data_IF_380185597103
#
_entry.id   IF_380185597103
#
_cell.length_a   1.000
_cell.length_b   1.000
_cell.length_c   1.000
_cell.angle_alpha   90.00
_cell.angle_beta   90.00
_cell.angle_gamma   90.00
#
_symmetry.space_group_name_H-M   'P 1'
#
loop_
_entity.id
_entity.type
_entity.pdbx_description
1 polymer ?
#
# COMPACT_ATOMS: atom_id res chain seq x y z
N UNK A 1 15.81 -8.53 -1.74
CA UNK A 1 14.63 -7.62 -1.66
C UNK A 1 14.08 -8.51 -2.76
N UNK A 2 12.44 -8.39 -2.86
CA UNK A 2 11.57 -8.56 -3.95
C UNK A 2 10.91 -7.12 -4.19
N UNK A 3 10.97 -6.60 -5.08
CA UNK A 3 10.46 -5.19 -5.22
C UNK A 3 8.95 -5.28 -6.22
N UNK A 4 7.72 -5.02 -6.37
CA UNK A 4 6.78 -5.00 -6.92
C UNK A 4 6.63 -3.42 -7.23
N UNK A 5 6.22 -3.03 -8.59
CA UNK A 5 5.45 -1.83 -8.70
C UNK A 5 4.24 -1.63 -9.67
N UNK A 6 3.37 -0.72 -9.39
CA UNK A 6 2.28 -0.90 -9.97
C UNK A 6 1.73 0.68 -10.04
N UNK A 7 1.58 0.79 -11.54
CA UNK A 7 1.26 2.47 -11.78
C UNK A 7 0.07 2.50 -12.54
N UNK A 8 -0.33 3.68 -12.41
CA UNK A 8 -1.94 4.13 -13.22
C UNK A 8 -2.06 5.49 -13.70
N UNK A 9 -2.38 5.64 -14.57
CA UNK A 9 -2.95 7.56 -14.80
C UNK A 9 -4.24 7.55 -15.02
N UNK A 10 -4.69 8.48 -14.06
CA UNK A 10 -5.72 8.91 -13.70
C UNK A 10 -6.38 10.21 -14.17
N UNK A 11 -7.36 10.26 -15.12
CA UNK A 11 -7.87 11.29 -15.54
C UNK A 11 -8.28 12.00 -14.26
N UNK A 12 -8.28 12.73 -13.04
CA UNK A 12 -8.66 13.13 -12.07
C UNK A 12 -7.88 14.13 -12.07
N UNK A 13 -8.17 15.55 -11.54
CA UNK A 13 -7.49 16.92 -11.11
C UNK A 13 -6.37 15.97 -10.22
N UNK A 14 -5.07 16.50 -9.88
CA UNK A 14 -4.13 15.93 -8.82
C UNK A 14 -4.49 16.79 -7.65
N UNK A 15 -5.39 17.27 -7.34
CA UNK A 15 -5.58 18.06 -6.21
C UNK A 15 -6.81 16.51 -5.41
N UNK A 16 -7.64 15.93 -6.24
CA UNK A 16 -8.55 14.90 -5.98
C UNK A 16 -7.60 13.77 -5.17
N UNK A 17 -6.21 13.22 -5.88
CA UNK A 17 -5.60 12.61 -5.40
C UNK A 17 -4.84 13.15 -3.96
N UNK A 18 -4.20 14.25 -4.17
CA UNK A 18 -3.43 15.15 -2.96
C UNK A 18 -4.62 14.91 -1.66
N UNK A 19 -5.79 15.38 -2.13
CA UNK A 19 -6.73 15.11 -0.94
C UNK A 19 -6.72 13.63 -0.07
N UNK A 20 -7.39 13.03 -1.28
CA UNK A 20 -7.13 11.56 -0.57
C UNK A 20 -5.90 11.04 0.16
N UNK A 21 -4.75 11.10 -0.22
CA UNK A 21 -3.58 11.15 0.36
C UNK A 21 -3.28 11.66 1.30
N UNK A 22 -4.01 13.12 1.98
CA UNK A 22 -4.24 13.81 3.15
C UNK A 22 -5.53 13.20 4.47
N UNK A 23 -5.84 12.44 3.61
CA UNK A 23 -7.15 12.01 4.77
C UNK A 23 -7.23 10.33 4.16
N UNK A 24 -5.88 9.60 4.86
CA UNK A 24 -5.39 8.50 4.50
C UNK A 24 -5.70 7.20 5.06
N UNK A 25 -5.42 7.55 6.54
CA UNK A 25 -6.49 7.07 7.57
C UNK A 25 -7.51 6.35 7.13
N UNK A 26 -8.59 7.62 6.89
CA UNK A 26 -10.14 7.40 6.49
C UNK A 26 -10.10 6.56 5.32
N UNK A 27 -9.22 7.03 4.36
CA UNK A 27 -9.17 6.96 2.51
C UNK A 27 -9.34 5.67 2.93
N UNK A 28 -7.57 5.00 3.32
CA UNK A 28 -7.64 3.75 3.15
C UNK A 28 -8.53 2.33 3.11
N UNK A 29 -9.14 2.76 4.50
CA UNK A 29 -10.72 1.48 4.48
C UNK A 29 -11.44 1.71 3.89
N UNK A 30 -11.70 3.00 2.97
CA UNK A 30 -12.87 2.54 2.12
C UNK A 30 -12.02 2.60 0.61
N UNK A 31 -10.51 2.69 0.37
CA UNK A 31 -10.12 2.20 -1.06
C UNK A 31 -10.16 0.78 -1.73
N UNK A 32 -9.90 -0.39 -0.69
CA UNK A 32 -10.31 -1.55 -0.88
C UNK A 32 -11.23 -2.13 0.03
N UNK A 33 -12.16 -3.10 -0.35
CA UNK A 33 -13.17 -4.05 0.34
C UNK A 33 -12.31 -5.14 1.33
N UNK A 34 -10.65 -5.26 0.75
CA UNK A 34 -9.82 -6.05 1.79
C UNK A 34 -9.68 -5.09 2.89
N UNK A 35 -9.53 -3.99 3.00
CA UNK A 35 -8.52 -3.17 3.65
C UNK A 35 -9.61 -3.20 5.08
N UNK A 36 -9.04 -3.61 6.49
CA UNK A 36 -9.85 -3.17 7.43
C UNK A 36 -9.35 -2.06 8.16
N UNK A 37 -8.22 -1.91 8.59
CA UNK A 37 -7.78 -0.49 9.48
C UNK A 37 -6.27 0.08 9.55
N UNK A 38 -6.41 1.07 9.29
CA UNK A 38 -5.66 2.00 9.23
C UNK A 38 -5.84 2.94 10.31
N UNK A 39 -4.50 3.03 11.23
CA UNK A 39 -4.55 3.98 12.45
C UNK A 39 -3.10 4.72 12.10
N UNK A 40 -3.18 6.41 12.68
CA UNK A 40 -1.70 7.14 12.95
C UNK A 40 -1.93 7.23 14.26
N UNK A 41 -1.04 6.77 14.75
CA UNK A 41 -0.96 7.09 16.38
C UNK A 41 -0.38 8.37 16.75
N UNK A 42 0.36 9.46 15.79
CA UNK A 42 0.38 10.82 16.13
C UNK A 42 -0.57 11.51 15.62
N UNK A 43 -1.91 11.18 14.96
CA UNK A 43 -2.54 11.98 14.21
C UNK A 43 -2.75 12.48 13.25
N UNK A 44 -1.10 12.91 12.78
CA UNK A 44 -0.75 13.47 11.49
C UNK A 44 0.42 12.42 10.51
N UNK A 45 0.35 12.73 9.50
CA UNK A 45 0.87 12.20 8.58
C UNK A 45 2.22 12.95 8.19
N UNK A 46 3.34 12.37 8.57
CA UNK A 46 4.44 13.25 8.55
C UNK A 46 6.14 12.00 8.73
N UNK A 47 7.11 12.57 8.60
CA UNK A 47 8.29 11.36 8.24
C UNK A 47 8.80 11.26 10.44
N UNK A 48 8.23 10.04 10.56
CA UNK A 48 8.28 9.36 12.23
C UNK A 48 7.17 9.22 12.69
N UNK A 49 5.67 9.76 11.50
CA UNK A 49 4.51 8.96 12.64
C UNK A 49 4.83 7.11 12.19
N UNK A 50 3.49 7.17 13.29
CA UNK A 50 3.56 5.72 13.71
C UNK A 50 2.21 5.09 12.76
N UNK A 51 2.10 4.44 12.37
CA UNK A 51 1.40 3.95 11.55
C UNK A 51 0.74 2.11 11.25
N UNK A 52 -0.11 1.73 11.67
CA UNK A 52 -0.58 0.22 11.66
C UNK A 52 -1.73 0.15 10.09
N UNK A 53 -1.71 -0.57 9.46
CA UNK A 53 -2.51 -1.45 8.68
C UNK A 53 -2.91 -2.26 8.89
N UNK A 54 -3.82 -2.65 8.72
CA UNK A 54 -4.87 -4.23 8.64
C UNK A 54 -5.51 -4.94 7.28
N UNK A 55 -5.17 -5.80 6.74
CA UNK A 55 -5.42 -5.80 5.57
C UNK A 55 -5.66 -7.65 5.41
N UNK A 56 -6.61 -8.08 4.36
CA UNK A 56 -6.43 -9.10 4.25
C UNK A 56 -5.93 -9.41 2.63
N UNK A 57 -4.56 -9.80 2.36
CA UNK A 57 -3.64 -9.83 1.22
C UNK A 57 -3.92 -11.52 1.06
N UNK A 58 -4.09 -12.31 0.17
CA UNK A 58 -4.09 -13.34 -0.50
C UNK A 58 -4.89 -14.25 0.01
N UNK A 59 -5.83 -14.27 0.88
CA UNK A 59 -6.17 -14.97 2.45
C UNK A 59 -5.73 -14.87 3.58
N UNK A 60 -4.78 -13.81 3.52
CA UNK A 60 -3.77 -13.90 5.19
C UNK A 60 -4.46 -12.67 5.72
N UNK A 61 -4.45 -13.04 6.78
CA UNK A 61 -4.91 -11.41 7.74
C UNK A 61 -3.47 -10.68 8.20
N UNK A 62 -3.45 -9.71 7.04
CA UNK A 62 -2.17 -9.30 7.49
C UNK A 62 -2.20 -7.55 8.15
N UNK A 63 -1.71 -8.02 9.33
CA UNK A 63 -1.46 -7.16 10.18
C UNK A 63 0.09 -6.60 10.76
N UNK A 64 -0.10 -4.80 10.10
CA UNK A 64 1.57 -4.47 10.11
C UNK A 64 1.76 -3.34 10.97
N UNK A 65 2.29 -2.80 11.56
CA UNK A 65 2.84 -1.84 12.45
C UNK A 65 4.26 -1.34 12.03
N UNK A 66 4.57 -0.29 11.35
CA UNK A 66 5.90 0.58 11.47
C UNK A 66 5.72 1.98 11.24
N UNK A 67 6.72 2.89 10.64
CA UNK A 67 6.87 4.19 10.93
C UNK A 67 7.06 4.51 9.43
N UNK A 68 6.59 5.57 9.06
CA UNK A 68 6.74 6.38 7.83
C UNK A 68 7.92 7.45 7.98
N UNK A 69 9.12 6.34 7.52
CA UNK A 69 10.44 7.09 7.16
C UNK A 69 10.62 8.22 5.94
N UNK A 70 9.48 8.29 4.82
CA UNK A 70 9.45 9.24 4.29
C UNK A 70 8.13 10.13 3.96
N UNK A 71 7.94 11.41 4.25
CA UNK A 71 6.73 12.09 3.40
C UNK A 71 7.18 13.31 3.47
N UNK A 72 7.38 13.62 1.99
CA UNK A 72 7.21 14.64 0.76
C UNK A 72 5.68 14.89 0.09
N UNK A 73 5.64 16.41 0.12
CA UNK A 73 4.35 16.70 -0.31
C UNK A 73 4.96 18.59 -0.86
N UNK A 74 4.50 18.60 -2.14
CA UNK A 74 4.44 20.03 -2.90
C UNK A 74 2.84 20.26 -3.58
N UNK A 75 2.77 21.25 -4.22
CA UNK A 75 2.40 21.41 -5.42
C UNK A 75 1.71 20.53 -6.19
N UNK A 76 2.64 19.61 -7.21
CA UNK A 76 2.33 18.17 -7.83
C UNK A 76 3.18 17.29 -7.72
N UNK A 77 3.42 16.77 -6.78
CA UNK A 77 4.07 15.82 -6.05
C UNK A 77 3.74 15.53 -4.56
N UNK A 78 3.11 14.12 -4.30
CA UNK A 78 3.50 13.61 -2.83
C UNK A 78 4.49 12.54 -3.34
N UNK A 79 5.14 12.08 -1.71
CA UNK A 79 5.43 10.44 -1.38
C UNK A 79 5.99 10.27 -0.34
N UNK A 80 5.29 9.08 0.13
CA UNK A 80 5.13 8.44 1.25
C UNK A 80 6.12 7.48 1.16
N UNK A 81 6.96 6.80 2.33
CA UNK A 81 7.57 5.64 2.44
C UNK A 81 7.21 4.78 3.75
N UNK A 82 6.41 3.92 4.25
CA UNK A 82 6.36 3.36 4.98
C UNK A 82 7.25 2.04 5.18
N UNK A 83 7.47 1.76 6.52
CA UNK A 83 8.69 0.91 6.79
C UNK A 83 7.66 -0.27 7.98
N UNK A 84 7.63 -1.36 8.19
CA UNK A 84 7.76 -2.28 9.04
C UNK A 84 8.31 -1.77 10.17
N UNK A 85 8.19 -2.48 11.10
CA UNK A 85 8.72 -2.24 12.77
C UNK A 85 10.15 -3.26 12.56
N UNK A 86 9.56 -4.66 12.21
CA UNK A 86 10.59 -5.89 11.52
C UNK A 86 11.37 -5.15 10.16
N UNK A 87 11.82 -4.09 10.04
CA UNK A 87 12.19 -3.82 8.78
C UNK A 87 12.06 -4.44 7.07
N UNK A 88 11.40 -5.38 7.74
CA UNK A 88 11.19 -6.51 6.24
C UNK A 88 10.12 -5.94 5.05
N UNK A 89 9.14 -5.03 5.50
CA UNK A 89 8.21 -4.69 4.79
C UNK A 89 8.24 -2.98 4.12
N UNK A 90 7.99 -2.58 3.38
CA UNK A 90 8.22 -1.28 2.78
C UNK A 90 7.23 -1.37 1.84
N UNK A 91 6.55 0.08 1.81
CA UNK A 91 5.23 0.62 1.17
C UNK A 91 5.55 1.92 0.83
N UNK A 92 5.34 2.41 -0.67
CA UNK A 92 5.88 3.72 -1.26
C UNK A 92 5.08 4.11 -1.82
N UNK A 93 3.66 5.22 -1.77
CA UNK A 93 2.37 5.79 -2.16
C UNK A 93 3.37 7.24 -3.07
N UNK A 94 3.23 7.11 -4.44
CA UNK A 94 3.73 8.53 -5.01
C UNK A 94 2.65 8.94 -5.74
N UNK A 95 2.47 10.08 -5.60
CA UNK A 95 1.49 10.92 -6.73
C UNK A 95 1.73 11.81 -7.15
N UNK A 96 1.76 12.23 -8.68
CA UNK A 96 2.24 13.18 -9.43
C UNK A 96 0.89 13.49 -10.51
N UNK A 97 1.37 15.50 -10.89
CA UNK A 97 0.50 16.01 -11.52
C UNK A 97 0.77 15.80 -12.74
N UNK A 98 -0.15 15.28 -13.80
CA UNK A 98 0.25 15.30 -15.16
C UNK A 98 -0.23 16.37 -16.06
N UNK A 99 0.14 16.83 -17.28
CA UNK A 99 -1.02 17.61 -17.66
C UNK A 99 -2.61 16.95 -18.64
N UNK A 100 -2.93 16.07 -18.04
CA UNK A 100 -3.90 15.34 -18.05
C UNK A 100 -4.90 14.73 -16.98
N UNK A 101 -4.21 14.97 -16.15
CA UNK A 101 -4.85 14.58 -14.48
C UNK A 101 -3.64 14.42 -13.43
N UNK A 102 -3.70 12.75 -12.71
CA UNK A 102 -2.56 12.68 -12.18
C UNK A 102 -2.32 11.10 -12.40
N UNK A 103 -0.69 11.12 -11.79
CA UNK A 103 -0.10 9.36 -12.40
C UNK A 103 0.07 8.99 -10.63
N UNK A 104 -0.42 8.02 -10.06
CA UNK A 104 -0.34 7.54 -9.00
C UNK A 104 0.95 6.32 -9.24
N UNK A 105 1.77 5.89 -8.36
CA UNK A 105 2.42 4.61 -8.37
C UNK A 105 2.48 4.39 -7.05
N UNK A 106 2.23 2.55 -7.10
CA UNK A 106 2.49 2.06 -5.50
C UNK A 106 3.28 0.90 -6.10
N UNK A 107 4.54 0.50 -4.54
CA UNK A 107 5.51 -0.21 -4.72
C UNK A 107 5.36 -0.85 -3.30
N UNK A 108 5.68 -1.93 -3.27
CA UNK A 108 5.94 -2.98 -2.44
C UNK A 108 7.31 -3.40 -2.43
N UNK A 109 8.24 -3.57 -1.48
CA UNK A 109 9.47 -4.04 -1.15
C UNK A 109 9.47 -4.93 0.00
N UNK A 110 9.51 -6.03 -0.30
CA UNK A 110 9.78 -7.42 0.85
C UNK A 110 11.03 -7.79 1.29
N UNK A 111 11.64 -7.59 1.96
CA UNK A 111 12.88 -8.64 2.78
C UNK A 111 13.85 -7.83 3.46
N UNK A 112 14.70 -8.36 3.87
CA UNK A 112 15.58 -7.78 4.94
C UNK A 112 16.83 -6.71 4.02
N UNK A 113 16.82 -5.11 4.41
CA UNK A 113 17.97 -4.64 3.81
C UNK A 113 19.57 -4.47 4.62
N UNK A 114 19.64 -5.15 5.79
CA UNK A 114 21.11 -5.58 6.49
C UNK A 114 21.87 -6.09 5.04
N UNK A 115 22.91 -6.02 5.10
CA UNK A 115 24.24 -6.68 4.37
C UNK A 115 24.24 -7.60 5.22
N UNK A 116 24.77 -8.73 3.85
CA UNK A 116 25.28 -10.16 4.23
C UNK A 116 23.95 -10.95 4.78
N UNK A 117 23.61 -10.73 6.03
CA UNK A 117 22.82 -11.43 7.19
C UNK A 117 20.87 -11.02 6.18
N UNK A 118 20.65 -9.65 5.76
CA UNK A 118 19.28 -9.34 4.63
C UNK A 118 19.89 -10.42 3.50
N UNK A 119 20.84 -10.66 3.14
CA UNK A 119 21.14 -11.39 1.79
C UNK A 119 20.98 -12.39 1.79
N UNK A 120 21.33 -13.59 3.39
CA UNK A 120 21.12 -15.05 3.35
C UNK A 120 19.54 -15.33 4.30
N UNK A 121 18.80 -14.20 4.74
CA UNK A 121 17.63 -14.26 5.02
C UNK A 121 16.46 -14.05 3.88
N UNK A 122 16.73 -13.40 3.14
CA UNK A 122 15.93 -12.84 1.58
C UNK A 122 15.98 -14.44 0.89
N UNK A 123 17.19 -14.77 0.73
CA UNK A 123 17.14 -15.89 0.07
C UNK A 123 16.65 -17.18 0.83
N UNK A 124 16.42 -17.44 2.30
CA UNK A 124 15.64 -18.54 2.77
C UNK A 124 14.30 -18.09 2.41
N UNK A 125 13.82 -16.82 3.27
CA UNK A 125 12.44 -16.35 2.80
C UNK A 125 12.17 -16.33 1.26
N UNK A 126 12.15 -16.16 0.30
CA UNK A 126 12.37 -16.04 -1.13
C UNK A 126 12.44 -17.00 -2.29
N UNK A 127 13.40 -18.02 -1.79
CA UNK A 127 13.73 -19.24 -2.09
C UNK A 127 13.36 -20.59 -1.84
N UNK A 128 13.07 -20.48 -0.33
CA UNK A 128 12.69 -22.03 0.64
C UNK A 128 11.13 -21.95 0.54
N UNK A 129 10.68 -20.69 1.21
CA UNK A 129 10.00 -20.14 1.63
C UNK A 129 8.69 -19.47 0.56
N UNK A 130 8.76 -18.93 0.46
CA UNK A 130 7.70 -18.38 -0.87
C UNK A 130 8.47 -18.74 -2.21
N UNK A 131 8.81 -19.91 -2.61
CA UNK A 131 9.25 -20.53 -3.80
C UNK A 131 7.98 -20.49 -4.77
N UNK A 132 7.12 -19.86 -4.51
CA UNK A 132 5.56 -20.33 -5.73
C UNK A 132 5.85 -18.81 -6.55
N UNK A 133 6.21 -18.74 -7.58
CA UNK A 133 5.83 -17.30 -8.20
C UNK A 133 3.96 -16.89 -7.86
N UNK A 134 3.05 -17.84 -7.94
CA UNK A 134 2.02 -17.45 -7.81
C UNK A 134 1.70 -16.46 -6.44
N UNK A 135 2.53 -16.78 -5.57
CA UNK A 135 2.24 -15.53 -4.58
C UNK A 135 2.53 -14.18 -4.73
N UNK A 136 3.47 -13.45 -5.50
CA UNK A 136 4.03 -12.74 -6.17
C UNK A 136 2.84 -11.89 -7.41
N UNK A 137 2.15 -12.84 -7.90
CA UNK A 137 1.44 -12.82 -8.70
C UNK A 137 0.27 -12.20 -7.96
N UNK A 138 -0.04 -13.07 -6.92
CA UNK A 138 -1.44 -12.57 -6.37
C UNK A 138 -1.45 -11.16 -5.81
N UNK A 139 -0.42 -10.83 -4.84
CA UNK A 139 0.09 -9.60 -4.50
C UNK A 139 -0.02 -8.25 -5.50
N UNK A 140 0.84 -8.63 -6.60
CA UNK A 140 0.33 -7.81 -8.34
C UNK A 140 -1.09 -7.53 -8.75
N UNK A 141 -1.41 -8.64 -8.47
CA UNK A 141 -3.07 -8.53 -9.25
C UNK A 141 -4.06 -7.75 -8.06
N UNK A 142 -3.09 -7.44 -6.73
CA UNK A 142 -4.30 -6.96 -5.68
C UNK A 142 -3.81 -5.45 -5.81
N UNK A 143 -2.63 -5.16 -6.09
CA UNK A 143 -2.24 -3.75 -6.44
C UNK A 143 -3.20 -3.22 -7.69
N UNK A 144 -2.92 -3.76 -8.93
CA UNK A 144 -3.31 -3.89 -9.73
C UNK A 144 -5.09 -3.14 -9.63
N UNK A 145 -6.03 -3.92 -8.47
CA UNK A 145 -7.13 -4.07 -8.17
C UNK A 145 -7.20 -2.90 -7.34
N UNK A 146 -6.51 -1.75 -6.32
CA UNK A 146 -6.42 -1.34 -5.65
C UNK A 146 -6.26 -0.09 -6.55
N UNK A 147 -5.31 -0.07 -7.66
CA UNK A 147 -4.96 1.34 -8.36
C UNK A 147 -6.14 1.60 -9.53
N UNK A 148 -7.29 0.31 -9.68
CA UNK A 148 -8.55 0.35 -10.09
C UNK A 148 -9.22 1.28 -9.37
N UNK A 149 -9.34 0.60 -7.96
CA UNK A 149 -10.42 1.09 -7.39
C UNK A 149 -9.89 2.70 -7.15
N UNK A 150 -8.83 3.14 -6.62
CA UNK A 150 -8.32 4.46 -6.80
C UNK A 150 -8.71 5.42 -8.14
N UNK A 151 -9.00 4.97 -9.05
CA UNK A 151 -9.04 5.39 -10.45
C UNK A 151 -10.69 5.88 -9.91
N UNK A 152 -11.35 4.40 -9.81
CA UNK A 152 -12.98 4.76 -10.33
C UNK A 152 -13.19 5.87 -8.83
N UNK A 153 -12.56 5.79 -7.66
CA UNK A 153 -12.72 6.66 -6.51
C UNK A 153 -12.52 8.18 -7.10
N UNK A 154 -11.60 8.78 -7.54
CA UNK A 154 -11.07 9.81 -7.75
C UNK A 154 -11.73 10.48 -9.10
N UNK A 155 -12.42 9.60 -10.33
CA UNK A 155 -12.66 10.28 -11.45
C UNK A 155 -14.78 10.46 -11.75
N UNK A 156 -15.29 9.25 -10.28
CA UNK A 156 -16.33 8.55 -10.43
C UNK A 156 -17.16 8.89 -8.90
N UNK A 157 -16.55 8.88 -7.79
CA UNK A 157 -16.38 9.20 -6.45
C UNK A 157 -16.73 8.16 -6.09
N UNK A 158 -17.03 6.85 -6.75
CA UNK A 158 -17.51 5.68 -6.75
C UNK A 158 -16.25 4.89 -5.64
N UNK A 159 -16.78 4.00 -4.65
CA UNK A 159 -15.93 3.53 -3.54
C UNK A 159 -16.37 2.15 -4.35
N UNK A 160 -15.69 0.88 -3.65
CA UNK A 160 -16.14 -0.44 -3.57
C UNK A 160 -16.86 -0.90 -2.74
N UNK A 161 -17.49 -1.73 -2.79
CA UNK A 161 -18.74 -2.28 -2.04
C UNK A 161 -18.20 -3.17 -0.44
N UNK A 162 -17.80 -2.58 0.08
CA UNK A 162 -17.55 -3.47 2.16
C UNK A 162 -18.07 -4.71 2.01
N UNK A 163 -16.99 -5.51 1.93
CA UNK A 163 -17.27 -6.93 2.40
C UNK A 163 -17.55 -6.89 3.98
N UNK A 164 -18.30 -7.56 4.37
CA UNK A 164 -18.26 -7.90 6.10
C UNK A 164 -17.41 -8.47 6.35
N UNK A 165 -16.83 -7.60 7.77
CA UNK A 165 -15.67 -8.34 8.33
C UNK A 165 -15.89 -9.68 9.07
N UNK A 166 -16.77 -9.98 9.32
CA UNK A 166 -16.95 -11.82 9.68
C UNK A 166 -16.81 -12.80 8.42
N UNK A 167 -16.90 -12.19 6.96
CA UNK A 167 -16.73 -12.98 5.86
C UNK A 167 -15.42 -13.00 5.18
N UNK A 168 -15.14 -11.93 5.60
CA UNK A 168 -13.29 -11.26 5.26
C UNK A 168 -12.65 -12.62 5.94
N UNK A 169 -13.26 -13.07 7.38
CA UNK A 169 -12.02 -13.21 8.28
C UNK A 169 -12.34 -15.29 7.63
N UNK A 170 -13.63 -15.33 7.58
CA UNK A 170 -14.04 -16.62 7.26
C UNK A 170 -12.78 -17.63 5.90
N UNK A 171 -12.83 -16.63 5.18
CA UNK A 171 -11.79 -17.11 3.81
C UNK A 171 -9.76 -16.89 4.03
N UNK A 172 -9.67 -16.56 5.42
CA UNK A 172 -8.55 -16.67 6.31
C UNK A 172 -8.02 -17.97 6.63
N UNK A 173 -7.63 -18.54 5.77
CA UNK A 173 -6.56 -19.55 5.94
C UNK A 173 -5.21 -19.77 6.59
#
# INVERSE_FOLDING_TARGET
>A
MVILTEQIEIPAPYEKLEAWAANFEEEFVKWSPYHIECNLYNGNYHTGSKVRFREIVMGLDYDVTGTITECEQDENHFRIVFQSDKKTAFITFEGKRTETGCHFSHTEAFGMTTPVIGAIMNFLIFKVFFRKKANWKLIRDDMILDNKYLSDILTEGKYPERIPLDKLLTDVK
#
